data_IF_030272210650
#
_entry.id   IF_030272210650
#
_cell.length_a   1.000
_cell.length_b   1.000
_cell.length_c   1.000
_cell.angle_alpha   90.00
_cell.angle_beta   90.00
_cell.angle_gamma   90.00
#
_symmetry.space_group_name_H-M   'P 1'
#
loop_
_entity.id
_entity.type
_entity.pdbx_description
1 polymer ?
#
# COMPACT_ATOMS: atom_id res chain seq x y z
N UNK A 1 -25.93 -43.00 29.23
CA UNK A 1 -26.28 -42.86 28.01
C UNK A 1 -24.93 -40.91 27.86
N UNK A 2 -24.01 -40.56 27.10
CA UNK A 2 -23.29 -39.36 27.09
C UNK A 2 -22.35 -39.17 28.21
N UNK A 3 -20.97 -39.60 27.73
CA UNK A 3 -20.26 -38.93 28.84
C UNK A 3 -19.52 -37.93 28.18
N UNK A 4 -19.20 -36.64 28.07
CA UNK A 4 -18.44 -35.84 27.53
C UNK A 4 -16.96 -36.25 26.39
N UNK A 5 -16.95 -36.02 25.08
CA UNK A 5 -16.02 -35.75 24.41
C UNK A 5 -15.34 -34.38 24.17
N UNK A 6 -14.70 -33.88 24.94
CA UNK A 6 -14.28 -32.60 25.02
C UNK A 6 -12.84 -32.48 25.63
N UNK A 7 -11.81 -32.36 24.12
CA UNK A 7 -10.23 -32.28 24.13
C UNK A 7 -9.68 -32.95 23.35
N UNK A 8 -9.87 -33.17 22.24
CA UNK A 8 -9.20 -34.01 21.01
C UNK A 8 -8.40 -33.06 19.69
N UNK A 9 -8.93 -31.72 20.00
CA UNK A 9 -8.38 -30.49 18.64
C UNK A 9 -7.53 -29.95 19.37
N UNK A 10 -6.39 -30.14 19.20
CA UNK A 10 -5.40 -29.37 18.99
C UNK A 10 -3.91 -29.95 18.96
N UNK A 11 -3.81 -31.04 18.43
CA UNK A 11 -2.32 -31.73 18.52
C UNK A 11 -2.08 -32.38 17.22
N UNK A 12 -2.53 -32.30 15.77
CA UNK A 12 -2.66 -32.72 14.36
C UNK A 12 -1.83 -31.54 13.78
N UNK A 13 -1.24 -30.42 14.12
CA UNK A 13 -0.65 -29.76 13.10
C UNK A 13 0.49 -29.33 13.16
N UNK A 14 1.26 -30.22 13.78
CA UNK A 14 2.86 -30.00 14.34
C UNK A 14 3.81 -31.30 13.44
N UNK A 15 2.80 -31.81 12.07
CA UNK A 15 3.57 -32.96 11.11
C UNK A 15 4.27 -32.21 10.54
N UNK A 16 4.65 -31.24 10.31
CA UNK A 16 5.55 -30.93 9.25
C UNK A 16 6.99 -30.35 9.88
N UNK A 17 7.75 -30.99 11.36
CA UNK A 17 8.73 -30.88 12.17
C UNK A 17 8.89 -31.96 12.19
N UNK A 18 8.28 -33.19 12.40
CA UNK A 18 8.74 -34.22 13.18
C UNK A 18 10.22 -34.92 11.88
N UNK A 19 10.05 -35.04 10.80
CA UNK A 19 10.96 -35.41 9.93
C UNK A 19 12.38 -34.97 10.20
N UNK A 20 12.65 -34.21 10.70
CA UNK A 20 14.36 -33.86 11.09
C UNK A 20 14.51 -34.12 12.92
N UNK A 21 13.49 -34.68 13.63
CA UNK A 21 14.27 -35.01 14.53
C UNK A 21 14.17 -36.35 14.99
N UNK A 22 15.76 -36.57 16.06
CA UNK A 22 16.49 -37.87 15.88
C UNK A 22 16.11 -38.78 17.34
N UNK A 23 15.56 -39.82 17.19
CA UNK A 23 14.96 -41.01 18.75
C UNK A 23 16.88 -40.78 19.42
N UNK A 24 16.42 -40.45 20.83
CA UNK A 24 18.08 -40.73 21.42
C UNK A 24 17.52 -41.73 22.68
N UNK A 25 16.52 -42.39 22.52
CA UNK A 25 16.28 -43.63 23.37
C UNK A 25 14.30 -43.44 24.05
N UNK A 26 14.19 -44.60 24.89
CA UNK A 26 12.94 -44.83 25.40
C UNK A 26 13.38 -45.07 26.40
N UNK A 27 11.90 -44.25 27.21
CA UNK A 27 11.43 -44.44 28.51
C UNK A 27 10.08 -45.50 29.19
N UNK A 28 10.62 -45.93 30.51
CA UNK A 28 9.44 -47.38 30.42
C UNK A 28 7.36 -46.25 31.00
N UNK A 29 7.48 -45.23 31.29
CA UNK A 29 6.37 -44.31 31.70
C UNK A 29 6.36 -42.99 30.99
N UNK A 30 4.89 -42.65 31.01
CA UNK A 30 4.83 -41.30 30.46
C UNK A 30 5.15 -40.08 31.70
N UNK A 31 5.49 -40.83 33.02
CA UNK A 31 6.28 -39.43 33.87
C UNK A 31 7.43 -39.35 33.69
N UNK A 32 8.25 -40.18 33.37
CA UNK A 32 9.64 -40.21 33.82
C UNK A 32 9.98 -39.75 32.20
N UNK A 33 9.28 -39.74 31.23
CA UNK A 33 9.38 -39.65 29.81
C UNK A 33 9.61 -37.77 29.61
N UNK A 34 8.31 -37.50 30.27
CA UNK A 34 7.62 -35.97 30.45
C UNK A 34 8.68 -35.27 31.08
N UNK A 35 8.99 -35.98 32.31
CA UNK A 35 10.26 -35.15 33.47
C UNK A 35 11.41 -34.99 32.82
N UNK A 36 11.86 -35.55 32.20
CA UNK A 36 13.03 -35.32 31.05
C UNK A 36 13.03 -34.51 29.75
N UNK A 37 11.78 -34.86 29.42
CA UNK A 37 11.74 -34.21 27.69
C UNK A 37 11.34 -32.50 28.87
N UNK A 38 10.69 -32.07 29.98
CA UNK A 38 10.78 -30.87 30.61
C UNK A 38 12.19 -29.99 30.98
N UNK A 39 12.96 -31.16 31.49
CA UNK A 39 14.54 -31.20 31.78
C UNK A 39 15.33 -30.47 30.64
N UNK A 40 15.17 -30.93 29.27
CA UNK A 40 15.84 -30.86 28.20
C UNK A 40 15.46 -29.61 27.15
N UNK A 41 14.09 -28.78 27.52
CA UNK A 41 13.88 -27.92 26.91
C UNK A 41 14.32 -26.55 28.38
N UNK A 42 14.23 -27.06 29.25
CA UNK A 42 15.07 -25.74 30.19
C UNK A 42 16.67 -25.47 29.94
N UNK A 43 17.75 -26.72 29.39
CA UNK A 43 18.54 -27.20 29.08
C UNK A 43 19.12 -26.05 27.74
N UNK A 44 17.50 -25.59 26.92
CA UNK A 44 17.81 -25.14 25.37
C UNK A 44 17.99 -26.21 24.46
N UNK A 45 17.19 -27.47 25.02
CA UNK A 45 17.40 -28.33 24.10
C UNK A 45 16.39 -28.61 23.62
N UNK A 46 15.51 -28.80 22.47
CA UNK A 46 14.08 -28.66 21.47
C UNK A 46 13.87 -30.84 21.75
N UNK A 47 12.90 -30.79 22.65
CA UNK A 47 12.75 -32.02 22.73
C UNK A 47 10.97 -32.48 22.76
N UNK A 48 11.01 -33.34 22.43
CA UNK A 48 9.09 -33.61 21.97
C UNK A 48 9.38 -35.90 22.56
N UNK A 49 8.71 -35.92 23.33
CA UNK A 49 8.27 -37.15 24.02
C UNK A 49 6.83 -37.76 23.34
N UNK A 50 7.21 -39.29 22.61
CA UNK A 50 5.98 -40.05 22.17
C UNK A 50 5.48 -41.22 22.57
N UNK A 51 4.54 -41.40 22.78
CA UNK A 51 4.33 -43.14 22.93
C UNK A 51 5.28 -43.88 21.66
N UNK A 52 5.86 -44.80 22.08
CA UNK A 52 6.01 -46.04 21.10
C UNK A 52 5.15 -46.70 20.58
N UNK A 53 3.92 -47.22 20.75
CA UNK A 53 2.86 -47.56 19.79
C UNK A 53 1.55 -46.70 20.92
N UNK A 54 0.54 -47.28 20.22
CA UNK A 54 -0.52 -46.73 20.91
C UNK A 54 -1.27 -47.84 22.03
N UNK A 55 -0.27 -48.73 22.60
CA UNK A 55 -0.52 -49.61 23.16
C UNK A 55 -0.32 -48.55 25.07
N UNK A 56 -1.11 -48.86 25.75
CA UNK A 56 -1.19 -48.28 26.99
C UNK A 56 0.19 -49.03 27.95
N UNK A 57 0.94 -50.04 27.74
CA UNK A 57 2.13 -50.58 28.05
C UNK A 57 3.29 -50.83 27.24
N UNK A 58 2.91 -49.46 26.05
CA UNK A 58 4.51 -49.17 25.60
C UNK A 58 5.38 -48.42 25.73
N UNK A 59 6.50 -48.17 26.16
CA UNK A 59 7.57 -47.31 26.68
C UNK A 59 7.06 -45.71 25.79
N UNK A 60 8.46 -44.95 25.92
CA UNK A 60 7.99 -43.51 25.73
C UNK A 60 9.51 -42.98 24.82
N UNK A 61 9.15 -42.87 23.64
CA UNK A 61 10.50 -42.38 23.07
C UNK A 61 10.78 -41.20 22.73
N UNK A 62 12.06 -40.65 22.79
CA UNK A 62 12.78 -39.40 23.07
C UNK A 62 13.15 -38.60 21.69
N UNK A 63 12.86 -37.28 22.05
CA UNK A 63 12.99 -37.03 19.91
C UNK A 63 13.77 -35.75 20.27
N UNK A 64 14.66 -35.31 19.46
CA UNK A 64 15.79 -33.87 20.01
C UNK A 64 15.51 -33.57 18.07
N UNK A 65 15.26 -32.26 18.37
CA UNK A 65 15.46 -31.93 17.05
C UNK A 65 16.93 -31.29 16.51
N UNK A 66 17.70 -30.64 17.29
CA UNK A 66 18.87 -29.91 16.89
C UNK A 66 19.72 -31.81 16.80
N UNK A 67 20.44 -31.71 15.65
CA UNK A 67 21.71 -32.32 15.84
C UNK A 67 22.90 -32.27 16.58
N UNK A 68 22.98 -31.39 16.44
CA UNK A 68 24.00 -31.02 17.49
C UNK A 68 24.43 -31.07 18.95
N UNK A 69 22.94 -31.33 19.62
CA UNK A 69 22.64 -31.63 20.61
C UNK A 69 22.43 -33.03 20.88
N UNK A 70 22.56 -33.83 19.58
CA UNK A 70 22.13 -35.41 20.32
C UNK A 70 22.54 -35.94 21.60
N UNK A 71 24.22 -35.54 21.46
CA UNK A 71 25.24 -36.60 21.94
C UNK A 71 24.80 -35.97 23.05
N UNK A 72 25.19 -34.79 23.76
CA UNK A 72 24.66 -34.23 24.82
C UNK A 72 23.29 -34.54 25.62
N UNK A 73 22.00 -34.84 24.76
CA UNK A 73 20.67 -35.17 24.95
C UNK A 73 21.19 -36.94 25.45
N UNK A 74 21.90 -37.35 24.94
CA UNK A 74 21.70 -38.99 25.21
C UNK A 74 22.85 -39.63 26.24
N UNK A 75 23.62 -38.33 26.78
CA UNK A 75 24.18 -38.26 27.98
C UNK A 75 23.46 -37.88 29.07
N UNK A 76 22.78 -36.71 28.71
CA UNK A 76 21.26 -36.50 30.09
C UNK A 76 20.48 -37.85 30.01
N UNK A 77 19.65 -38.57 28.98
CA UNK A 77 18.91 -39.49 29.11
C UNK A 77 19.90 -40.63 29.68
N UNK A 78 21.52 -40.86 29.86
CA UNK A 78 21.77 -42.11 30.57
C UNK A 78 21.82 -41.65 32.26
N UNK A 79 22.29 -40.58 32.44
CA UNK A 79 22.48 -39.60 33.42
C UNK A 79 20.94 -39.63 34.13
N UNK A 80 20.02 -39.59 33.64
CA UNK A 80 18.36 -39.41 33.82
C UNK A 80 18.04 -41.16 34.44
N UNK A 81 17.92 -41.97 33.81
CA UNK A 81 18.14 -43.70 33.54
C UNK A 81 18.55 -44.21 35.21
N UNK A 82 20.06 -43.36 35.56
CA UNK A 82 20.60 -43.85 36.88
C UNK A 82 20.04 -43.17 37.72
N UNK A 83 19.74 -41.90 37.92
CA UNK A 83 18.21 -41.53 39.27
C UNK A 83 17.87 -40.72 38.30
N UNK A 84 16.48 -40.93 38.69
CA UNK A 84 15.45 -40.09 38.02
C UNK A 84 15.14 -39.35 38.83
N UNK A 85 15.21 -39.42 40.58
CA UNK A 85 14.42 -38.61 41.28
C UNK A 85 15.31 -37.39 41.75
N UNK A 86 16.28 -37.30 41.01
CA UNK A 86 17.42 -35.44 41.20
C UNK A 86 16.24 -34.40 41.31
N UNK A 87 16.63 -33.71 42.23
CA UNK A 87 15.94 -32.56 42.25
C UNK A 87 16.04 -31.36 41.10
N UNK A 88 17.16 -31.58 40.27
CA UNK A 88 17.18 -31.07 38.97
C UNK A 88 15.72 -31.09 38.24
N UNK A 89 15.67 -32.55 38.12
CA UNK A 89 14.79 -33.13 36.67
C UNK A 89 13.40 -32.67 37.30
N UNK A 90 13.28 -31.56 38.33
CA UNK A 90 11.87 -31.02 38.89
C UNK A 90 11.24 -29.83 38.22
N UNK A 91 11.54 -29.50 37.42
CA UNK A 91 11.42 -28.57 36.63
C UNK A 91 9.90 -27.95 35.37
N UNK A 92 9.13 -28.91 36.13
CA UNK A 92 7.36 -28.78 35.01
C UNK A 92 7.21 -27.42 34.80
N UNK A 93 7.44 -26.17 36.23
CA UNK A 93 6.34 -24.90 35.96
C UNK A 93 7.58 -24.30 34.87
N UNK A 94 8.20 -24.53 35.37
CA UNK A 94 9.75 -23.67 34.11
C UNK A 94 10.06 -23.97 32.65
N UNK A 95 9.70 -25.37 32.75
CA UNK A 95 9.50 -25.78 31.16
C UNK A 95 8.11 -25.24 30.45
N UNK A 96 7.20 -25.50 31.36
CA UNK A 96 5.83 -25.02 30.53
C UNK A 96 6.01 -23.65 30.70
N UNK A 97 7.34 -22.88 31.43
CA UNK A 97 7.00 -21.39 30.80
C UNK A 97 7.56 -20.68 29.58
N UNK A 98 8.48 -21.60 29.43
CA UNK A 98 9.34 -21.33 28.30
C UNK A 98 8.72 -21.62 26.96
N UNK A 99 7.87 -23.43 27.11
CA UNK A 99 6.91 -23.58 25.93
C UNK A 99 6.08 -22.33 25.92
N UNK A 100 5.18 -21.59 26.62
CA UNK A 100 4.32 -20.74 26.16
C UNK A 100 4.94 -19.98 25.67
N UNK A 101 6.22 -19.46 26.00
CA UNK A 101 7.22 -18.05 25.67
C UNK A 101 7.73 -18.48 24.04
N UNK A 102 7.55 -19.81 23.81
CA UNK A 102 8.71 -19.62 22.62
C UNK A 102 7.21 -20.21 21.42
N UNK A 103 5.90 -20.63 21.93
CA UNK A 103 4.97 -20.90 21.11
C UNK A 103 4.36 -19.37 20.77
N UNK A 104 4.48 -18.48 21.70
CA UNK A 104 3.84 -16.88 21.69
C UNK A 104 5.16 -16.12 20.60
N UNK A 105 6.34 -16.25 20.58
CA UNK A 105 7.26 -16.12 20.20
C UNK A 105 6.82 -16.55 18.67
N UNK A 106 6.66 -17.52 18.36
CA UNK A 106 6.65 -18.11 17.27
C UNK A 106 5.24 -17.62 16.59
N UNK A 107 4.49 -17.45 16.88
CA UNK A 107 3.29 -17.09 16.53
C UNK A 107 2.89 -15.62 16.13
N UNK A 108 3.65 -14.64 17.22
CA UNK A 108 4.10 -13.22 16.64
C UNK A 108 4.77 -13.26 15.49
N UNK A 109 5.77 -14.03 14.88
CA UNK A 109 6.80 -13.82 14.04
C UNK A 109 5.38 -14.79 12.45
N UNK A 110 4.59 -15.48 12.76
CA UNK A 110 4.14 -15.93 11.84
C UNK A 110 3.08 -14.80 11.45
N UNK A 111 2.35 -14.25 12.56
CA UNK A 111 1.29 -12.84 12.17
C UNK A 111 2.24 -11.50 11.39
N UNK A 112 3.34 -11.17 11.72
CA UNK A 112 4.45 -10.24 11.01
C UNK A 112 4.73 -10.84 9.39
N UNK A 113 5.10 -11.99 9.28
CA UNK A 113 5.09 -12.73 7.99
C UNK A 113 3.98 -12.52 7.56
N UNK A 114 2.86 -13.04 7.75
CA UNK A 114 1.57 -13.22 7.03
C UNK A 114 0.49 -11.25 6.96
N UNK A 115 0.78 -10.75 7.63
CA UNK A 115 0.99 -9.18 7.36
C UNK A 115 1.87 -8.72 6.49
N UNK A 116 2.97 -8.76 5.73
CA UNK A 116 3.75 -8.51 5.23
C UNK A 116 3.49 -9.44 4.15
N UNK A 117 2.94 -10.43 3.82
CA UNK A 117 2.49 -11.20 2.21
C UNK A 117 1.17 -10.92 2.46
N UNK A 118 0.27 -10.60 2.92
CA UNK A 118 -1.12 -9.84 3.12
C UNK A 118 -0.77 -8.04 1.92
N UNK A 119 -0.21 -7.62 2.50
CA UNK A 119 0.13 -6.03 1.60
C UNK A 119 0.73 -6.49 0.41
N UNK A 120 1.36 -7.14 0.02
CA UNK A 120 2.18 -7.61 -0.63
C UNK A 120 1.48 -8.32 -1.55
N UNK A 121 0.07 -8.81 -1.62
CA UNK A 121 -0.89 -9.40 -1.42
C UNK A 121 -2.12 -8.27 -2.56
N UNK A 122 -2.10 -7.62 -1.79
CA UNK A 122 -3.46 -6.40 -2.10
C UNK A 122 -2.56 -5.45 -3.05
N UNK A 123 -1.36 -5.27 -3.14
CA UNK A 123 -0.45 -4.60 -4.49
C UNK A 123 -0.94 -5.53 -5.91
N UNK A 124 -0.98 -6.56 -5.33
CA UNK A 124 -0.50 -7.85 -6.79
C UNK A 124 -2.66 -7.93 -7.17
N UNK A 125 -3.50 -7.48 -6.30
CA UNK A 125 -4.65 -7.85 -6.62
C UNK A 125 -5.51 -6.82 -7.23
N UNK A 126 -4.44 -5.43 -7.60
CA UNK A 126 -4.66 -4.40 -7.79
C UNK A 126 -4.50 -4.27 -9.54
N UNK A 127 -3.26 -4.38 -9.91
CA UNK A 127 -2.64 -4.48 -11.12
C UNK A 127 -3.03 -5.76 -12.13
N UNK A 128 -3.44 -6.93 -11.74
CA UNK A 128 -3.71 -7.58 -12.64
C UNK A 128 -2.45 -8.32 -12.88
N UNK A 129 -1.84 -9.64 -12.90
CA UNK A 129 -0.89 -10.93 -12.82
C UNK A 129 0.03 -10.12 -12.02
N UNK A 130 0.79 -11.56 -11.42
CA UNK A 130 2.51 -11.14 -10.82
C UNK A 130 3.05 -10.16 -11.65
N UNK A 131 4.22 -8.83 -11.53
CA UNK A 131 5.42 -8.56 -12.05
C UNK A 131 5.79 -9.88 -12.39
N UNK A 132 6.41 -9.88 -14.06
CA UNK A 132 7.26 -10.64 -14.23
C UNK A 132 8.48 -10.21 -14.76
N UNK A 133 8.46 -9.16 -14.87
CA UNK A 133 9.45 -7.97 -15.71
C UNK A 133 11.08 -8.12 -14.45
N UNK A 134 12.13 -7.64 -14.95
CA UNK A 134 13.28 -6.96 -14.27
C UNK A 134 12.82 -5.60 -13.56
N UNK A 135 13.06 -5.41 -12.42
CA UNK A 135 12.41 -3.93 -12.03
C UNK A 135 13.99 -3.40 -12.17
N UNK A 136 13.58 -1.65 -12.65
CA UNK A 136 14.51 -1.26 -12.94
C UNK A 136 15.75 -0.22 -11.58
N UNK A 137 14.30 -0.54 -10.87
CA UNK A 137 14.61 0.07 -9.15
C UNK A 137 14.25 -0.48 -8.00
N UNK A 138 14.93 -0.71 -7.00
CA UNK A 138 13.73 -1.06 -5.79
C UNK A 138 12.98 -0.15 -5.33
N UNK A 139 13.06 1.16 -5.36
CA UNK A 139 12.26 1.81 -4.56
C UNK A 139 11.43 3.01 -5.45
N UNK A 140 10.65 3.65 -5.09
CA UNK A 140 9.72 4.57 -5.72
C UNK A 140 9.84 6.28 -5.15
N UNK A 141 10.99 6.81 -5.21
CA UNK A 141 11.35 8.10 -4.44
C UNK A 141 10.30 9.39 -4.87
N UNK A 142 9.93 9.09 -6.53
CA UNK A 142 8.89 10.31 -6.29
C UNK A 142 7.48 10.00 -6.13
N UNK A 143 7.40 9.04 -6.42
CA UNK A 143 6.05 8.75 -5.75
C UNK A 143 5.77 9.37 -4.21
N UNK A 144 7.11 8.77 -3.04
CA UNK A 144 6.42 9.15 -2.05
C UNK A 144 6.79 10.75 -1.96
N UNK A 145 7.73 11.16 -2.72
CA UNK A 145 7.92 12.79 -2.43
C UNK A 145 6.94 13.66 -2.79
N UNK A 146 5.96 12.89 -3.95
CA UNK A 146 4.79 13.90 -4.04
C UNK A 146 3.53 13.65 -2.82
N UNK A 147 3.42 12.40 -2.57
CA UNK A 147 2.74 12.01 -1.25
C UNK A 147 2.72 13.20 -0.17
N UNK A 148 3.96 12.63 -0.29
CA UNK A 148 4.56 13.88 1.44
C UNK A 148 4.51 15.46 1.20
N UNK A 149 4.58 15.77 -0.26
CA UNK A 149 4.15 16.97 -0.40
C UNK A 149 3.04 17.91 -0.70
N UNK A 150 2.06 17.00 -1.27
CA UNK A 150 0.89 16.91 -1.56
C UNK A 150 0.28 16.98 0.48
N UNK A 151 0.43 15.97 1.44
CA UNK A 151 -0.21 16.12 2.62
C UNK A 151 0.67 17.56 3.08
N UNK A 152 1.31 17.89 3.58
CA UNK A 152 2.00 19.04 3.76
C UNK A 152 1.43 20.03 3.18
N UNK A 153 1.28 20.22 1.86
CA UNK A 153 0.44 21.69 1.82
C UNK A 153 -0.86 21.35 1.67
N UNK A 154 -1.72 20.28 1.97
CA UNK A 154 -3.02 20.37 2.06
C UNK A 154 -2.80 20.66 3.73
N UNK A 155 -2.17 20.21 4.51
CA UNK A 155 -2.52 20.19 6.06
C UNK A 155 -1.84 22.22 6.71
N UNK A 156 -0.89 22.70 5.38
CA UNK A 156 -0.63 23.77 5.42
C UNK A 156 -1.89 24.84 5.13
N UNK A 157 -2.39 24.54 4.37
CA UNK A 157 -3.35 25.47 3.54
C UNK A 157 -5.01 25.23 4.20
N UNK A 158 -5.21 23.98 4.93
CA UNK A 158 -6.58 23.86 5.85
C UNK A 158 -6.79 23.39 4.36
N UNK A 159 -6.99 22.39 3.65
CA UNK A 159 -7.41 21.97 2.55
C UNK A 159 -7.97 22.77 1.78
N UNK A 160 -6.99 23.97 1.29
CA UNK A 160 -7.43 24.82 0.18
C UNK A 160 -8.22 26.02 0.68
N UNK A 161 -8.23 25.77 2.11
CA UNK A 161 -8.73 27.33 2.96
C UNK A 161 -8.48 27.73 3.76
N UNK A 162 -7.25 28.59 3.34
CA UNK A 162 -6.34 29.31 4.31
C UNK A 162 -6.84 29.64 4.72
N UNK A 163 -6.63 30.25 6.13
CA UNK A 163 -7.26 31.38 7.31
C UNK A 163 -6.70 32.60 7.01
N UNK A 164 -7.54 33.45 6.95
CA UNK A 164 -6.93 34.66 6.97
C UNK A 164 -6.70 35.56 7.81
N UNK A 165 -5.56 36.43 7.67
CA UNK A 165 -4.94 37.08 9.51
C UNK A 165 -6.05 38.52 9.96
N UNK A 166 -6.13 38.05 10.97
CA UNK A 166 -6.51 39.30 11.49
C UNK A 166 -6.88 40.71 11.70
N UNK A 167 -5.29 40.74 10.99
CA UNK A 167 -4.81 42.40 10.99
C UNK A 167 -4.92 42.90 9.77
N UNK A 168 -5.66 43.76 9.50
CA UNK A 168 -5.78 44.35 7.87
C UNK A 168 -4.12 44.32 7.25
N UNK A 169 -4.30 43.82 5.70
CA UNK A 169 -3.17 43.86 5.26
C UNK A 169 -2.10 43.00 5.21
N UNK A 170 -1.96 41.99 6.39
CA UNK A 170 -1.00 40.80 6.99
C UNK A 170 -2.03 39.66 6.06
N UNK A 171 -0.37 39.15 5.29
CA UNK A 171 -1.36 37.83 4.87
C UNK A 171 -0.29 36.70 5.71
N UNK A 172 -1.36 35.30 6.14
CA UNK A 172 -1.02 34.39 6.99
C UNK A 172 -0.06 33.16 5.94
N UNK A 173 0.77 32.44 6.63
CA UNK A 173 1.90 31.76 5.98
C UNK A 173 0.52 30.57 5.01
N UNK A 174 -0.56 30.04 5.40
CA UNK A 174 -1.66 29.31 4.74
C UNK A 174 -1.76 29.84 3.73
N UNK A 175 -2.09 31.68 3.55
CA UNK A 175 -2.61 32.42 2.74
C UNK A 175 -1.53 31.86 1.42
N UNK A 176 -0.27 32.51 2.10
CA UNK A 176 0.96 32.44 1.21
C UNK A 176 1.36 30.91 0.66
N UNK A 177 1.58 30.11 0.92
CA UNK A 177 1.39 28.95 0.76
C UNK A 177 0.53 28.15 -0.36
N UNK A 178 -0.63 28.63 -0.53
CA UNK A 178 -1.81 28.63 -1.34
C UNK A 178 -1.82 29.37 -2.25
N UNK A 179 -1.41 30.81 -2.31
CA UNK A 179 -1.42 31.61 -3.53
C UNK A 179 -0.43 31.16 -4.15
N UNK A 180 0.92 30.57 -3.83
CA UNK A 180 2.04 30.48 -4.55
C UNK A 180 1.92 29.21 -5.26
N UNK A 181 1.43 28.07 -4.78
CA UNK A 181 0.88 26.89 -5.30
C UNK A 181 -0.43 26.68 -6.05
N UNK A 182 -1.03 27.62 -6.42
CA UNK A 182 -2.51 28.14 -7.26
C UNK A 182 -1.58 28.09 -8.48
N UNK A 183 -2.63 28.05 -9.44
CA UNK A 183 -2.72 28.30 -11.07
C UNK A 183 -1.99 29.61 -11.07
N UNK A 184 -2.78 30.59 -10.35
CA UNK A 184 -2.82 31.94 -10.87
C UNK A 184 -3.54 32.77 -9.09
N UNK A 185 -2.20 33.72 -9.25
CA UNK A 185 -2.24 34.40 -8.02
C UNK A 185 -3.55 35.13 -8.52
N UNK A 186 -4.78 35.41 -6.75
CA UNK A 186 -6.28 35.88 -7.23
C UNK A 186 -5.83 37.34 -7.28
N UNK A 187 -4.93 38.29 -6.65
CA UNK A 187 -4.56 39.47 -6.86
C UNK A 187 -4.75 40.45 -8.84
N UNK A 188 -3.51 39.28 -8.78
CA UNK A 188 -3.10 39.29 -10.09
C UNK A 188 -3.89 38.98 -11.50
N UNK A 189 -5.09 37.76 -11.02
CA UNK A 189 -6.06 37.20 -11.54
C UNK A 189 -7.23 38.80 -12.16
N UNK A 190 -7.59 38.89 -10.83
CA UNK A 190 -8.19 40.67 -10.91
C UNK A 190 -8.13 41.44 -11.53
N UNK A 191 -6.38 41.83 -11.31
CA UNK A 191 -6.23 43.05 -12.16
C UNK A 191 -5.63 42.83 -13.55
N UNK A 192 -5.60 41.75 -13.99
CA UNK A 192 -5.59 41.24 -15.30
C UNK A 192 -7.22 41.59 -15.95
N UNK A 193 -8.01 41.56 -15.38
CA UNK A 193 -9.46 41.70 -16.00
C UNK A 193 -9.85 40.06 -16.01
N UNK A 194 -9.16 39.21 -15.32
CA UNK A 194 -10.10 37.43 -15.20
C UNK A 194 -8.75 37.01 -16.28
N UNK A 195 -7.48 37.53 -16.71
CA UNK A 195 -6.66 36.80 -17.63
C UNK A 195 -6.04 35.10 -16.62
N UNK A 196 -6.28 33.66 -16.95
CA UNK A 196 -5.98 33.03 -15.83
C UNK A 196 -4.32 32.57 -16.16
N UNK A 197 -3.78 33.45 -17.26
CA UNK A 197 -2.40 33.37 -17.38
C UNK A 197 -1.83 34.30 -16.73
N UNK A 198 -1.71 35.17 -16.16
CA UNK A 198 -1.50 36.87 -15.76
C UNK A 198 -0.40 35.92 -14.85
N UNK A 199 -0.79 35.17 -13.83
CA UNK A 199 0.50 35.02 -12.94
C UNK A 199 2.11 34.16 -13.92
N UNK A 200 1.57 33.32 -14.98
CA UNK A 200 2.83 32.38 -15.61
C UNK A 200 3.03 33.64 -16.59
N UNK A 201 2.20 34.79 -16.93
CA UNK A 201 2.91 35.85 -18.06
C UNK A 201 3.69 36.56 -17.30
N UNK A 202 4.12 36.96 -16.17
CA UNK A 202 4.97 37.38 -15.33
C UNK A 202 6.18 36.31 -14.87
N UNK A 203 6.47 35.39 -15.24
CA UNK A 203 7.63 34.22 -15.72
C UNK A 203 7.51 33.21 -14.19
N UNK A 204 6.19 32.94 -13.68
CA UNK A 204 5.38 31.94 -12.63
C UNK A 204 5.57 30.48 -13.05
N UNK A 205 6.33 29.90 -13.83
CA UNK A 205 5.97 28.69 -14.71
C UNK A 205 5.46 27.54 -13.81
N UNK A 206 6.44 27.24 -12.92
CA UNK A 206 5.94 26.31 -11.71
C UNK A 206 3.98 26.21 -11.00
N UNK A 207 3.16 27.40 -12.17
CA UNK A 207 2.01 27.25 -11.45
C UNK A 207 1.01 26.26 -12.54
N UNK A 208 1.79 25.93 -13.43
CA UNK A 208 1.09 24.73 -14.22
C UNK A 208 1.42 23.23 -13.22
N UNK A 209 2.12 23.28 -12.28
CA UNK A 209 2.54 21.93 -11.92
C UNK A 209 2.10 21.94 -10.18
N UNK A 210 2.62 23.01 -9.68
CA UNK A 210 2.07 23.16 -8.28
C UNK A 210 1.09 22.96 -7.47
N UNK A 211 -0.15 23.44 -8.57
CA UNK A 211 -1.80 22.93 -8.20
C UNK A 211 -2.40 21.66 -7.62
N UNK A 212 -1.06 20.73 -7.97
CA UNK A 212 -1.21 19.06 -7.99
C UNK A 212 -0.94 18.97 -6.31
N UNK A 213 -0.17 19.76 -5.63
CA UNK A 213 -0.38 19.79 -4.13
C UNK A 213 -1.42 20.42 -2.97
N UNK A 214 -2.44 20.81 -3.64
CA UNK A 214 -3.38 21.24 -3.39
C UNK A 214 -4.52 20.47 -3.46
N UNK A 215 -5.17 20.44 -2.47
CA UNK A 215 -6.20 19.24 -2.14
C UNK A 215 -7.67 20.06 -0.95
N UNK A 216 -8.66 20.27 -1.96
CA UNK A 216 -9.67 20.68 -1.08
C UNK A 216 -10.44 20.36 0.27
N UNK A 217 -10.13 18.97 0.58
CA UNK A 217 -10.73 18.15 1.54
C UNK A 217 -10.12 16.75 2.10
N UNK A 218 -10.06 16.22 2.99
CA UNK A 218 -9.33 14.60 3.41
C UNK A 218 -9.88 13.77 2.46
N UNK A 219 -10.91 13.73 1.80
CA UNK A 219 -11.17 12.80 0.75
C UNK A 219 -10.73 12.70 -0.26
N UNK A 220 -10.59 13.94 -0.82
CA UNK A 220 -10.06 14.27 -1.89
C UNK A 220 -8.61 14.06 -1.91
N UNK A 221 -8.00 14.05 -1.26
CA UNK A 221 -6.42 13.81 -0.82
C UNK A 221 -5.80 12.73 -0.83
N UNK A 222 -6.80 11.83 -0.56
CA UNK A 222 -6.70 10.15 0.18
C UNK A 222 -6.93 9.65 -1.04
N UNK A 223 -8.02 9.80 -2.06
CA UNK A 223 -7.97 9.37 -3.21
C UNK A 223 -7.14 9.40 -4.20
N UNK A 224 -6.72 10.93 -4.33
CA UNK A 224 -5.54 10.89 -4.96
C UNK A 224 -4.70 10.32 -4.45
N UNK A 225 -3.63 10.42 -3.58
CA UNK A 225 -2.75 9.41 -2.67
C UNK A 225 -2.69 8.16 -2.94
N UNK A 226 -3.96 7.70 -2.58
CA UNK A 226 -3.90 5.96 -2.95
C UNK A 226 -3.66 5.70 -4.41
N UNK A 227 -4.23 6.41 -5.57
CA UNK A 227 -4.61 6.69 -6.83
C UNK A 227 -2.52 6.88 -7.18
N UNK A 228 -1.73 7.60 -6.95
CA UNK A 228 -0.81 8.19 -7.33
C UNK A 228 0.13 6.91 -6.79
N UNK A 229 0.29 6.44 -5.50
CA UNK A 229 0.73 5.48 -4.73
C UNK A 229 0.96 4.17 -5.53
N UNK A 230 -0.44 3.86 -6.18
CA UNK A 230 -0.85 2.67 -6.81
C UNK A 230 -0.11 2.81 -8.21
N UNK A 231 -0.99 3.93 -9.03
CA UNK A 231 -0.19 3.85 -10.59
C UNK A 231 1.43 3.84 -10.32
N UNK A 232 2.20 5.27 -9.79
CA UNK A 232 2.72 5.84 -9.69
C UNK A 232 3.84 4.66 -9.08
N UNK A 233 4.07 4.18 -8.02
CA UNK A 233 4.87 3.14 -7.88
C UNK A 233 5.40 2.12 -8.57
N UNK A 234 4.35 1.31 -10.08
CA UNK A 234 4.37 0.79 -11.08
C UNK A 234 5.44 1.12 -11.87
N UNK A 235 4.69 2.58 -12.18
CA UNK A 235 5.35 2.90 -13.60
C UNK A 235 6.82 3.36 -13.10
N UNK A 236 7.04 4.35 -12.23
CA UNK A 236 8.17 3.95 -11.32
C UNK A 236 9.40 2.99 -11.14
N UNK A 237 9.03 1.81 -10.57
CA UNK A 237 9.92 1.22 -10.54
C UNK A 237 10.18 -0.06 -12.04
N UNK A 238 9.13 0.12 -12.63
CA UNK A 238 9.38 -0.68 -13.78
C UNK A 238 10.12 0.18 -15.25
N UNK A 239 9.50 1.92 -15.04
CA UNK A 239 10.36 2.58 -16.32
C UNK A 239 11.94 3.69 -15.72
N UNK A 240 11.57 3.73 -14.43
CA UNK A 240 12.80 4.40 -13.17
C UNK A 240 11.56 5.69 -13.10
N UNK A 241 12.70 6.24 -12.12
CA UNK A 241 11.97 7.69 -11.32
C UNK A 241 11.75 8.85 -12.59
N UNK A 242 12.59 9.11 -13.84
CA UNK A 242 13.15 10.32 -14.55
C UNK A 242 11.62 9.87 -15.61
N UNK A 243 11.79 8.45 -16.03
CA UNK A 243 10.61 8.83 -17.02
C UNK A 243 9.52 9.00 -15.87
N UNK A 244 8.77 8.27 -15.29
CA UNK A 244 7.41 8.38 -14.27
C UNK A 244 7.86 9.73 -14.09
N UNK A 245 8.69 10.78 -13.51
CA UNK A 245 8.56 12.48 -13.35
C UNK A 245 7.91 13.03 -14.43
N UNK A 246 8.81 12.61 -15.46
CA UNK A 246 8.44 12.90 -17.18
C UNK A 246 7.02 13.18 -17.07
N UNK A 247 6.38 11.83 -17.17
CA UNK A 247 4.89 11.20 -17.19
C UNK A 247 3.90 12.13 -16.41
N UNK A 248 4.32 12.24 -15.16
CA UNK A 248 3.51 12.72 -14.02
C UNK A 248 3.50 14.15 -14.30
N UNK A 249 4.38 15.06 -14.67
CA UNK A 249 4.23 16.40 -15.11
C UNK A 249 3.89 16.70 -16.18
N UNK A 250 4.15 15.65 -17.20
CA UNK A 250 3.26 16.70 -18.62
C UNK A 250 1.75 16.24 -18.32
N UNK A 251 1.53 15.24 -18.45
CA UNK A 251 0.55 14.90 -17.92
C UNK A 251 -0.87 15.95 -16.95
N UNK A 252 -0.36 16.35 -15.80
CA UNK A 252 -0.56 17.21 -14.92
C UNK A 252 -0.78 18.96 -15.58
N UNK A 253 0.48 19.37 -16.36
CA UNK A 253 0.37 20.01 -17.24
C UNK A 253 -0.98 20.17 -18.37
N UNK A 254 -0.74 18.74 -18.96
CA UNK A 254 -2.20 18.57 -20.06
C UNK A 254 -3.28 19.20 -19.11
N UNK A 255 -3.59 18.42 -18.18
CA UNK A 255 -4.78 18.12 -17.55
C UNK A 255 -5.34 19.66 -17.28
N UNK A 256 -4.13 20.61 -16.47
CA UNK A 256 -3.99 22.01 -16.15
C UNK A 256 -4.41 22.77 -17.03
N UNK A 257 -3.94 23.05 -18.03
CA UNK A 257 -3.89 23.46 -19.51
C UNK A 257 -5.86 22.99 -19.68
N UNK A 258 -5.60 22.07 -20.25
CA UNK A 258 -6.86 21.55 -20.85
C UNK A 258 -8.39 22.89 -19.63
N UNK A 259 -8.01 22.10 -18.45
CA UNK A 259 -8.86 22.92 -17.11
C UNK A 259 -9.21 24.48 -17.38
N UNK A 260 -8.13 25.23 -17.52
CA UNK A 260 -8.44 26.69 -17.72
C UNK A 260 -8.95 27.43 -19.25
N UNK A 261 -8.42 26.00 -20.67
CA UNK A 261 -8.87 26.56 -21.47
C UNK A 261 -9.97 26.17 -21.84
N UNK A 262 -11.06 25.61 -21.22
CA UNK A 262 -12.40 25.27 -21.54
C UNK A 262 -13.16 26.61 -21.63
N UNK A 263 -14.59 26.21 -21.64
CA UNK A 263 -15.12 28.17 -21.88
C UNK A 263 -15.34 27.97 -20.74
N UNK A 264 -15.58 29.71 -19.92
CA UNK A 264 -16.75 29.69 -18.93
C UNK A 264 -18.54 29.32 -19.40
N UNK A 265 -18.88 28.85 -18.11
CA UNK A 265 -20.66 28.60 -18.17
C UNK A 265 -21.17 29.77 -19.34
N UNK A 266 -21.10 30.70 -19.27
CA UNK A 266 -22.13 31.36 -20.36
C UNK A 266 -21.64 31.49 -21.53
N UNK A 267 -20.63 30.53 -21.88
CA UNK A 267 -20.42 30.17 -23.33
C UNK A 267 -21.02 29.48 -23.84
N UNK A 268 -21.09 28.43 -22.45
CA UNK A 268 -21.56 26.47 -22.70
C UNK A 268 -22.73 26.28 -22.42
N UNK A 269 -23.44 27.43 -21.70
CA UNK A 269 -24.64 27.13 -21.52
C UNK A 269 -26.29 27.33 -22.38
N UNK A 270 -25.66 28.21 -23.64
CA UNK A 270 -26.94 28.51 -24.61
C UNK A 270 -26.61 27.17 -25.46
N UNK A 271 -25.23 26.40 -25.73
CA UNK A 271 -25.15 25.03 -26.73
C UNK A 271 -26.63 24.00 -25.48
N UNK A 272 -26.72 24.01 -24.57
CA UNK A 272 -26.96 22.51 -23.44
C UNK A 272 -28.59 23.10 -23.21
N UNK A 273 -28.89 24.40 -23.06
CA UNK A 273 -30.17 24.74 -22.61
C UNK A 273 -31.12 24.03 -22.91
N UNK A 274 -32.24 23.34 -21.99
CA UNK A 274 -33.12 22.96 -22.23
C UNK A 274 -32.91 21.60 -22.83
N UNK A 275 -31.59 20.80 -22.84
CA UNK A 275 -31.52 19.50 -23.02
C UNK A 275 -31.48 18.85 -21.88
N UNK A 276 -31.23 17.28 -21.50
CA UNK A 276 -31.00 16.69 -20.06
C UNK A 276 -29.62 16.58 -19.75
N UNK A 277 -28.71 17.56 -20.75
CA UNK A 277 -27.28 17.57 -20.46
C UNK A 277 -26.86 19.02 -20.04
N UNK A 278 -28.03 19.77 -20.02
CA UNK A 278 -27.51 21.21 -19.36
C UNK A 278 -26.91 21.24 -18.12
N UNK A 279 -26.57 20.31 -17.08
CA UNK A 279 -25.58 20.65 -16.15
C UNK A 279 -24.23 20.59 -17.23
N UNK A 280 -23.38 19.80 -17.89
CA UNK A 280 -22.37 19.80 -18.51
C UNK A 280 -22.30 21.61 -18.88
N UNK A 281 -23.11 22.70 -18.93
CA UNK A 281 -22.32 23.82 -18.97
C UNK A 281 -21.64 23.87 -17.58
N UNK A 282 -21.63 23.63 -16.70
CA UNK A 282 -21.64 24.31 -15.54
C UNK A 282 -20.43 23.00 -14.82
N UNK A 283 -19.94 22.12 -15.51
CA UNK A 283 -19.26 20.35 -14.77
C UNK A 283 -18.44 20.92 -15.89
N UNK A 284 -18.22 20.81 -16.87
CA UNK A 284 -16.99 21.38 -17.91
C UNK A 284 -16.35 22.77 -17.89
N UNK A 285 -17.36 23.00 -17.30
CA UNK A 285 -16.85 24.80 -17.37
C UNK A 285 -15.13 24.92 -17.31
N UNK A 286 -14.58 26.05 -17.48
CA UNK A 286 -13.10 25.83 -16.83
C UNK A 286 -13.16 27.04 -16.02
N UNK A 287 -11.56 26.46 -15.45
CA UNK A 287 -11.44 26.81 -13.96
C UNK A 287 -10.08 27.37 -14.02
N UNK A 288 -8.94 28.84 -13.70
CA UNK A 288 -8.19 28.77 -12.96
C UNK A 288 -7.43 28.00 -11.47
N UNK A 289 -8.57 28.13 -10.78
CA UNK A 289 -9.00 27.81 -9.30
C UNK A 289 -8.68 26.12 -9.19
N UNK A 290 -8.72 25.58 -9.98
CA UNK A 290 -8.49 23.86 -9.76
C UNK A 290 -7.28 23.61 -9.13
N UNK A 291 -7.31 22.51 -8.14
CA UNK A 291 -6.51 22.13 -7.44
C UNK A 291 -6.53 20.63 -7.26
N UNK A 292 -5.46 19.96 -7.19
CA UNK A 292 -5.40 18.62 -6.92
C UNK A 292 -4.32 18.22 -7.73
N UNK A 293 -4.35 16.40 -7.66
CA UNK A 293 -3.48 15.81 -8.31
C UNK A 293 -4.17 14.99 -8.97
N UNK A 294 -5.35 15.37 -9.31
CA UNK A 294 -6.49 14.16 -10.54
C UNK A 294 -5.77 14.50 -11.72
N UNK A 295 -5.95 15.50 -12.38
CA UNK A 295 -5.32 15.24 -13.46
C UNK A 295 -3.99 14.15 -13.84
N UNK A 296 -3.10 14.10 -13.04
CA UNK A 296 -1.79 13.20 -13.13
C UNK A 296 -2.52 11.68 -13.03
N UNK A 297 -3.49 11.65 -12.13
CA UNK A 297 -4.15 10.25 -11.48
C UNK A 297 -4.43 9.38 -13.05
N UNK A 298 -5.43 10.58 -13.42
CA UNK A 298 -5.61 9.74 -14.75
C UNK A 298 -4.96 9.84 -15.89
N UNK A 299 -4.04 10.78 -16.29
CA UNK A 299 -2.82 9.99 -17.05
C UNK A 299 -2.04 9.40 -16.60
N UNK A 300 -1.61 8.40 -15.33
CA UNK A 300 -1.08 7.31 -15.09
C UNK A 300 -2.01 6.42 -15.23
N UNK A 301 -3.18 6.76 -14.99
CA UNK A 301 -4.07 5.19 -15.09
C UNK A 301 -3.99 5.52 -16.38
N UNK A 302 -4.51 6.29 -17.70
CA UNK A 302 -4.74 6.31 -19.42
C UNK A 302 -2.93 5.75 -19.75
N UNK A 303 -2.02 5.71 -19.28
CA UNK A 303 -0.74 5.15 -19.44
C UNK A 303 -0.64 3.63 -19.14
N UNK A 304 -1.39 3.16 -18.50
CA UNK A 304 -1.54 1.85 -17.84
C UNK A 304 -1.92 1.29 -18.52
N UNK A 305 -3.34 1.87 -18.90
CA UNK A 305 -4.58 1.29 -19.85
C UNK A 305 -4.37 0.85 -20.93
N UNK A 306 -3.52 1.72 -21.51
CA UNK A 306 -2.93 1.28 -22.65
C UNK A 306 -1.68 1.07 -23.30
N UNK A 307 -0.69 1.49 -22.25
CA UNK A 307 0.83 0.80 -22.33
C UNK A 307 0.97 -0.54 -22.62
N UNK A 308 0.02 -1.41 -22.52
CA UNK A 308 0.32 -3.28 -21.46
C UNK A 308 -0.70 -3.49 -23.85
N UNK A 309 -1.58 -2.92 -23.94
CA UNK A 309 -2.21 -3.05 -25.41
C UNK A 309 -1.50 -2.77 -26.64
N UNK A 310 -0.51 -1.93 -26.27
CA UNK A 310 0.29 -1.74 -27.19
C UNK A 310 1.26 -2.32 -27.42
N UNK A 311 1.85 -2.64 -26.26
CA UNK A 311 3.36 -3.31 -26.03
C UNK A 311 3.03 -4.66 -24.96
N UNK A 312 2.68 -6.02 -26.11
CA UNK A 312 2.40 -6.85 -25.15
C UNK A 312 3.25 -7.58 -24.57
N UNK A 313 4.36 -7.07 -24.55
CA UNK A 313 5.53 -7.40 -23.62
C UNK A 313 5.37 -6.67 -22.43
N UNK A 314 4.79 -5.62 -22.06
CA UNK A 314 4.36 -5.06 -20.96
C UNK A 314 3.90 -5.50 -19.64
N UNK A 315 4.64 -5.85 -18.18
CA UNK A 315 4.39 -6.67 -17.91
C UNK A 315 3.59 -6.99 -16.75
N UNK A 316 2.65 -6.10 -16.93
CA UNK A 316 1.42 -6.00 -15.76
C UNK A 316 -0.11 -5.35 -16.85
N UNK A 317 -0.82 -5.41 -16.14
CA UNK A 317 -2.73 -5.39 -16.93
C UNK A 317 -3.39 -4.67 -15.78
N UNK A 318 -4.08 -3.70 -16.05
CA UNK A 318 -4.68 -2.92 -14.80
C UNK A 318 -6.18 -3.70 -14.65
N UNK A 319 -6.45 -4.51 -13.68
CA UNK A 319 -7.39 -5.21 -13.56
C UNK A 319 -8.78 -4.55 -14.18
N UNK A 320 -9.46 -4.98 -14.44
CA UNK A 320 -10.64 -4.77 -15.54
C UNK A 320 -11.90 -3.72 -14.12
N UNK A 321 -12.08 -4.47 -13.15
CA UNK A 321 -12.58 -3.71 -11.91
C UNK A 321 -11.85 -1.80 -11.78
N UNK A 322 -10.30 -1.60 -11.77
CA UNK A 322 -9.99 -0.84 -12.02
C UNK A 322 -10.48 0.13 -12.69
N UNK A 323 -10.21 -0.74 -13.99
CA UNK A 323 -10.41 0.49 -15.18
C UNK A 323 -11.93 0.79 -15.20
N UNK A 324 -12.91 0.12 -14.96
CA UNK A 324 -14.10 0.55 -14.53
C UNK A 324 -14.47 1.30 -13.70
N UNK A 325 -14.10 1.18 -12.60
CA UNK A 325 -13.94 2.09 -11.51
C UNK A 325 -13.46 3.79 -12.07
N UNK A 326 -12.05 3.47 -12.28
CA UNK A 326 -11.28 5.11 -12.58
C UNK A 326 -12.30 5.63 -13.86
N UNK A 327 -12.88 5.01 -14.69
CA UNK A 327 -14.04 5.86 -15.77
C UNK A 327 -15.80 5.91 -15.20
N UNK A 328 -15.44 4.98 -14.17
CA UNK A 328 -17.02 5.18 -13.63
C UNK A 328 -17.16 6.51 -12.54
N UNK A 329 -15.88 6.67 -11.86
CA UNK A 329 -15.37 7.39 -10.92
C UNK A 329 -15.50 8.78 -11.96
N UNK A 330 -14.47 8.91 -12.79
CA UNK A 330 -14.85 10.22 -14.22
C UNK A 330 -16.31 10.56 -14.54
N UNK A 331 -16.94 9.33 -14.73
CA UNK A 331 -18.29 9.51 -15.42
C UNK A 331 -18.72 10.60 -14.11
N UNK A 332 -18.65 10.14 -12.26
CA UNK A 332 -19.84 10.16 -12.05
C UNK A 332 -19.23 11.82 -11.54
N UNK A 333 -17.85 12.32 -11.55
CA UNK A 333 -17.37 13.38 -11.38
C UNK A 333 -17.87 14.32 -12.75
N UNK A 334 -17.91 14.19 -13.82
CA UNK A 334 -18.84 15.06 -14.97
C UNK A 334 -20.15 15.33 -14.71
N UNK A 335 -21.18 14.86 -13.36
CA UNK A 335 -22.37 14.94 -13.05
C UNK A 335 -22.03 15.59 -12.01
N UNK A 336 -23.22 16.35 -11.63
CA UNK A 336 -23.36 17.26 -10.45
C UNK A 336 -23.92 16.37 -9.20
N UNK A 337 -23.03 15.61 -9.37
CA UNK A 337 -23.18 14.89 -7.65
C UNK A 337 -21.96 15.15 -6.82
N UNK A 338 -20.85 15.17 -7.77
CA UNK A 338 -19.76 15.48 -7.07
C UNK A 338 -19.80 16.97 -7.38
N UNK A 339 -19.85 17.46 -6.74
CA UNK A 339 -19.51 19.26 -6.77
C UNK A 339 -18.75 19.58 -6.79
N UNK A 340 -17.94 20.91 -7.91
CA UNK A 340 -17.09 21.38 -8.12
C UNK A 340 -15.64 21.03 -8.42
N UNK A 341 -16.09 19.58 -9.12
CA UNK A 341 -14.63 19.04 -9.78
C UNK A 341 -14.48 19.64 -11.46
N UNK A 342 -13.15 19.73 -11.04
CA UNK A 342 -12.11 19.99 -12.47
C UNK A 342 -11.66 19.27 -13.40
N UNK A 343 -13.00 18.53 -14.00
CA UNK A 343 -13.12 17.87 -15.02
C UNK A 343 -12.30 17.41 -16.24
N UNK A 344 -12.06 18.95 -16.80
CA UNK A 344 -11.33 19.36 -17.55
C UNK A 344 -9.49 18.84 -17.34
N UNK A 345 -9.54 19.02 -16.35
CA UNK A 345 -7.93 18.28 -15.96
C UNK A 345 -7.89 17.08 -15.63
N UNK A 346 -9.19 16.01 -15.10
CA UNK A 346 -9.07 14.56 -15.37
C UNK A 346 -8.85 14.15 -16.79
N UNK A 347 -9.84 14.71 -18.11
CA UNK A 347 -9.91 14.72 -18.90
C UNK A 347 -8.45 14.49 -19.88
N UNK A 348 -8.05 16.00 -19.80
CA UNK A 348 -6.47 16.10 -20.30
C UNK A 348 -5.42 15.63 -19.97
N UNK A 349 -5.59 15.24 -18.75
CA UNK A 349 -4.51 13.88 -17.88
C UNK A 349 -4.66 12.66 -18.58
N UNK A 350 -5.61 12.17 -18.81
CA UNK A 350 -6.16 11.30 -19.28
C UNK A 350 -5.88 10.81 -20.75
N UNK A 351 -6.04 12.03 -21.59
CA UNK A 351 -5.58 12.18 -23.00
C UNK A 351 -4.61 12.18 -22.99
N UNK A 352 -3.53 13.08 -22.17
CA UNK A 352 -2.29 13.21 -22.38
C UNK A 352 -1.36 11.33 -21.96
N UNK A 353 -1.76 10.47 -20.91
CA UNK A 353 -1.69 9.41 -20.55
C UNK A 353 -1.90 8.58 -21.67
N UNK A 354 -2.98 8.17 -22.05
CA UNK A 354 -3.48 7.77 -23.18
C UNK A 354 -2.13 8.11 -24.78
N UNK A 355 -2.03 9.34 -24.93
CA UNK A 355 -0.85 9.54 -25.64
C UNK A 355 0.66 9.28 -25.54
N UNK A 356 1.12 8.67 -24.06
CA UNK A 356 2.07 8.10 -23.78
C UNK A 356 1.85 7.01 -23.94
N UNK A 357 1.20 6.24 -23.47
CA UNK A 357 0.56 4.68 -23.41
C UNK A 357 1.25 4.69 -24.93
N UNK A 358 1.23 4.96 -26.11
CA UNK A 358 0.94 4.94 -27.65
C UNK A 358 2.61 5.12 -28.09
N UNK A 359 3.34 5.78 -27.11
CA UNK A 359 4.58 6.41 -27.55
C UNK A 359 5.48 4.89 -27.02
N UNK A 360 5.82 4.47 -28.70
CA UNK A 360 6.89 3.33 -28.31
C UNK A 360 8.07 3.84 -27.65
N UNK A 361 8.96 2.33 -27.09
CA UNK A 361 10.52 2.85 -26.19
C UNK A 361 10.58 4.15 -26.43
N UNK A 362 10.35 4.84 -24.99
CA UNK A 362 11.08 5.94 -24.48
C UNK A 362 12.16 5.49 -24.43
N UNK A 363 13.74 5.41 -25.14
CA UNK A 363 14.78 5.28 -24.13
C UNK A 363 15.21 6.25 -23.58
N UNK A 364 15.07 6.21 -23.06
CA UNK A 364 15.99 7.59 -21.73
C UNK A 364 16.97 6.34 -21.67
N UNK A 365 17.99 6.94 -22.32
CA UNK A 365 19.46 6.24 -22.24
C UNK A 365 19.99 6.34 -21.17
#
# INVERSE_FOLDING_TARGET
MAIDRGSTFAFREFQGGKNKMRRIGTLENTELAQRLCDYLVTQAIDASCDPESDSPDSGWDIWVRDERQIEQAKKELADFRSDPEQPRYQVKREATHIRQEQIAAELAQQKRTAENDRIANVTKSALGEPIRAPLKQSGYPVTIAVIILSVIASLTTHFGQPRRSRAPGKVTLEEQVYDALSFVDRKEFVKSGGNPFASVETGQVWRFVTPMFLHGDEFHLLFNMVWIYFLGSVIEKLQGSLFFAVVLVTTQVSGMLLQVMLPDPAVLQPIFQGTPLDFLAQTLSGSPFAIGASGAVYGLFGFLWIRPKVDPGYPIHLVQTNVVLMLGWLVICITPLIGDVANGAHIGGLLAGVGFGFAGKLKFG
#
